data_IF_721380918159
#
_entry.id   IF_721380918159
#
_cell.length_a   1.000
_cell.length_b   1.000
_cell.length_c   1.000
_cell.angle_alpha   90.00
_cell.angle_beta   90.00
_cell.angle_gamma   90.00
#
_symmetry.space_group_name_H-M   'P 1'
#
loop_
_entity.id
_entity.type
_entity.pdbx_description
1 polymer ?
#
# COMPACT_ATOMS: atom_id res chain seq x y z
N UNK A 1 36.31 5.09 4.90
CA UNK A 1 35.26 6.03 3.72
C UNK A 1 34.27 4.44 4.13
N UNK A 2 32.90 5.11 4.86
CA UNK A 2 32.15 4.25 5.01
C UNK A 2 31.08 4.15 4.26
N UNK A 3 30.94 3.45 3.20
CA UNK A 3 30.11 3.13 1.84
C UNK A 3 28.38 3.28 2.54
N UNK A 4 28.36 4.62 2.75
CA UNK A 4 26.28 4.97 3.36
C UNK A 4 25.68 3.46 2.44
N UNK A 5 25.55 2.65 3.30
CA UNK A 5 23.89 1.22 2.59
C UNK A 5 22.65 2.44 2.92
N UNK A 6 22.30 2.70 1.42
CA UNK A 6 20.95 3.24 0.79
C UNK A 6 20.08 1.64 1.38
N UNK A 7 19.14 1.93 2.73
CA UNK A 7 18.28 1.29 3.12
C UNK A 7 17.11 1.39 1.95
N UNK A 8 17.07 0.88 1.42
CA UNK A 8 15.24 1.33 0.84
C UNK A 8 14.35 1.61 1.58
N UNK A 9 14.06 2.67 2.41
CA UNK A 9 12.68 2.99 2.86
C UNK A 9 11.62 2.53 3.07
N UNK A 10 11.05 1.58 4.08
CA UNK A 10 10.32 0.66 3.93
C UNK A 10 9.23 0.81 3.40
N UNK A 11 8.52 2.51 3.51
CA UNK A 11 7.26 2.99 2.73
C UNK A 11 7.44 2.51 1.05
N UNK A 12 8.80 3.05 0.45
CA UNK A 12 8.98 2.72 -0.81
C UNK A 12 8.48 1.56 -1.49
N UNK A 13 8.69 0.38 -0.66
CA UNK A 13 8.73 -0.92 -1.24
C UNK A 13 7.20 -1.15 -1.21
N UNK A 14 6.54 -0.87 0.15
CA UNK A 14 5.08 -0.60 0.27
C UNK A 14 4.53 -0.06 -1.13
N UNK A 15 4.64 1.14 -1.52
CA UNK A 15 4.10 2.03 -2.37
C UNK A 15 4.56 1.25 -3.64
N UNK A 16 5.43 0.53 -4.13
CA UNK A 16 5.98 0.09 -5.43
C UNK A 16 5.02 -1.15 -5.61
N UNK A 17 5.15 -2.22 -4.28
CA UNK A 17 3.91 -3.33 -4.46
C UNK A 17 2.53 -2.93 -4.37
N UNK A 18 1.71 -1.96 -3.83
CA UNK A 18 0.50 -1.32 -3.95
C UNK A 18 0.15 -0.95 -5.19
N UNK A 19 1.23 0.10 -6.26
CA UNK A 19 0.82 0.36 -7.05
C UNK A 19 0.86 -0.37 -8.31
N UNK A 20 1.58 -1.89 -7.99
CA UNK A 20 1.45 -3.12 -9.00
C UNK A 20 0.21 -4.04 -8.95
N UNK A 21 0.05 -4.12 -7.61
CA UNK A 21 -1.70 -4.42 -7.46
C UNK A 21 -2.62 -3.79 -8.10
N UNK A 22 -2.76 -2.42 -7.72
CA UNK A 22 -3.92 -1.78 -7.89
C UNK A 22 -3.93 -1.58 -10.32
N UNK A 23 -2.74 -1.86 -10.34
CA UNK A 23 -2.59 -1.85 -12.06
C UNK A 23 -3.05 -3.04 -12.31
N UNK A 24 -3.03 -4.76 -11.39
CA UNK A 24 -3.79 -5.29 -11.56
C UNK A 24 -5.11 -5.65 -11.27
N UNK A 25 -6.03 -5.05 -10.61
CA UNK A 25 -7.33 -4.73 -10.52
C UNK A 25 -8.32 -3.67 -11.43
N UNK A 26 -7.26 -2.62 -11.95
CA UNK A 26 -7.55 -1.80 -12.71
C UNK A 26 -7.97 0.06 -11.97
N UNK A 27 -7.27 0.11 -11.26
CA UNK A 27 -6.89 1.16 -10.33
C UNK A 27 -5.63 2.11 -10.49
N UNK A 28 -5.13 1.44 -11.34
CA UNK A 28 -3.72 2.08 -11.09
C UNK A 28 -3.37 3.65 -10.76
N UNK A 29 -3.89 3.95 -12.01
CA UNK A 29 -4.10 5.78 -12.57
C UNK A 29 -4.52 6.48 -10.77
N UNK A 30 -5.45 5.85 -10.61
CA UNK A 30 -6.33 6.43 -9.01
C UNK A 30 -5.50 6.57 -7.87
N UNK A 31 -4.23 5.12 -7.70
CA UNK A 31 -4.10 5.55 -6.87
C UNK A 31 -2.44 5.47 -7.01
N UNK A 32 -1.92 5.78 -7.81
CA UNK A 32 -0.78 7.07 -8.73
C UNK A 32 -1.01 8.49 -8.24
N UNK A 33 -2.36 8.81 -8.14
CA UNK A 33 -2.92 10.25 -7.99
C UNK A 33 -3.02 10.55 -6.43
N UNK A 34 -3.30 9.10 -5.81
CA UNK A 34 -3.45 9.48 -4.18
C UNK A 34 -2.13 9.62 -3.57
N UNK A 35 -1.44 9.07 -4.09
CA UNK A 35 0.08 8.83 -3.52
C UNK A 35 0.76 10.17 -3.91
N UNK A 36 0.37 10.99 -5.23
CA UNK A 36 1.10 12.12 -5.41
C UNK A 36 0.68 12.98 -4.11
N UNK A 37 -0.74 13.16 -4.80
CA UNK A 37 -1.35 14.05 -3.39
C UNK A 37 -0.88 14.02 -1.86
N UNK A 38 -0.72 12.61 -1.30
CA UNK A 38 -0.09 12.32 0.07
C UNK A 38 1.44 13.22 -0.05
N UNK A 39 1.91 12.77 -0.95
CA UNK A 39 3.44 13.86 -0.69
C UNK A 39 2.85 15.04 -1.34
N UNK A 40 2.35 15.84 -1.88
CA UNK A 40 2.50 17.23 -1.70
C UNK A 40 1.96 17.49 -0.43
N UNK A 41 0.54 16.79 0.24
CA UNK A 41 -0.04 17.46 1.37
C UNK A 41 1.47 17.08 2.63
N UNK A 42 1.49 15.96 2.60
CA UNK A 42 2.82 16.06 3.53
C UNK A 42 4.43 17.43 3.71
N UNK A 43 4.74 17.32 2.11
CA UNK A 43 5.51 18.37 1.71
C UNK A 43 5.12 19.36 2.43
N UNK A 44 3.98 20.11 1.85
CA UNK A 44 3.75 21.11 2.17
C UNK A 44 3.31 22.01 3.62
N UNK A 45 2.82 20.15 4.78
CA UNK A 45 3.04 20.49 5.82
C UNK A 45 4.13 20.11 6.73
N UNK A 46 4.97 19.31 6.00
CA UNK A 46 6.03 19.79 6.58
C UNK A 46 7.38 21.02 6.44
N UNK A 47 6.72 21.59 5.52
CA UNK A 47 7.17 22.98 5.61
C UNK A 47 7.02 24.10 6.65
N UNK A 48 5.36 23.40 6.95
CA UNK A 48 4.98 24.54 7.64
C UNK A 48 5.25 23.73 9.43
N UNK A 49 5.51 23.05 9.48
CA UNK A 49 5.64 22.13 11.01
C UNK A 49 6.33 23.45 11.46
N UNK A 50 6.23 23.32 12.90
CA UNK A 50 6.88 23.69 14.33
C UNK A 50 7.25 25.50 13.64
N UNK A 51 6.54 25.85 12.73
CA UNK A 51 6.19 27.59 12.85
C UNK A 51 5.06 28.16 13.00
N UNK A 52 5.63 29.60 13.67
CA UNK A 52 3.97 30.16 13.98
C UNK A 52 3.29 30.88 12.88
N UNK A 53 2.15 30.37 12.88
CA UNK A 53 1.46 31.24 11.39
C UNK A 53 0.46 32.21 12.36
N UNK A 54 0.48 33.49 11.83
CA UNK A 54 -0.22 34.37 12.13
C UNK A 54 -1.62 34.83 11.01
N UNK A 55 -1.55 34.48 10.19
CA UNK A 55 -2.09 34.11 8.97
C UNK A 55 -3.27 33.53 9.13
N UNK A 56 -4.68 33.74 9.61
CA UNK A 56 -5.76 32.69 10.01
C UNK A 56 -6.18 31.90 9.20
N UNK A 57 -6.35 32.62 7.73
CA UNK A 57 -6.72 31.84 6.40
C UNK A 57 -5.99 30.97 5.96
N UNK A 58 -4.25 31.44 6.42
CA UNK A 58 -3.87 30.46 6.12
C UNK A 58 -3.79 28.83 6.93
N UNK A 59 -3.81 29.18 8.38
CA UNK A 59 -3.99 28.94 9.27
C UNK A 59 -5.22 27.62 9.20
N UNK A 60 -6.32 28.19 8.83
CA UNK A 60 -7.26 27.68 8.37
C UNK A 60 -7.15 26.06 7.15
N UNK A 61 -6.53 26.77 6.04
CA UNK A 61 -6.40 25.90 4.85
C UNK A 61 -5.27 24.30 5.48
N UNK A 62 -4.03 25.13 6.12
CA UNK A 62 -3.26 23.89 6.23
C UNK A 62 -3.65 22.94 7.42
N UNK A 63 -4.99 23.06 8.35
CA UNK A 63 -5.67 22.30 9.03
C UNK A 63 -6.12 21.47 8.48
N UNK A 64 -7.28 22.10 7.48
CA UNK A 64 -7.81 21.36 6.09
C UNK A 64 -6.96 19.89 5.21
N UNK A 65 -5.49 20.56 4.73
CA UNK A 65 -4.65 19.85 4.20
C UNK A 65 -4.30 18.87 5.18
N UNK A 66 -4.29 19.06 6.32
CA UNK A 66 -3.70 17.87 7.70
C UNK A 66 -4.70 16.72 7.30
N UNK A 67 -6.38 17.22 7.62
CA UNK A 67 -7.02 16.80 7.58
C UNK A 67 -7.39 15.53 6.22
N UNK A 68 -6.96 16.22 5.20
CA UNK A 68 -6.99 15.41 4.06
C UNK A 68 -5.63 14.11 3.65
N UNK A 69 -4.44 14.83 4.41
CA UNK A 69 -3.23 14.19 4.58
C UNK A 69 -3.50 12.73 5.14
N UNK A 70 -4.34 12.93 6.18
CA UNK A 70 -5.27 12.29 6.82
C UNK A 70 -6.10 10.95 6.32
N UNK A 71 -6.70 11.19 5.86
CA UNK A 71 -7.93 10.31 4.77
C UNK A 71 -6.87 9.97 4.26
N UNK A 72 -6.09 10.35 2.98
CA UNK A 72 -5.57 9.62 1.98
C UNK A 72 -4.62 8.81 3.11
N UNK A 73 -3.95 8.69 4.45
CA UNK A 73 -3.50 7.69 4.49
C UNK A 73 -4.18 6.74 5.07
N UNK A 74 -5.89 7.05 5.51
CA UNK A 74 -6.33 5.82 5.71
C UNK A 74 -6.76 5.02 4.28
N UNK A 75 -7.10 5.45 3.29
CA UNK A 75 -7.51 5.11 1.69
C UNK A 75 -6.29 4.05 1.35
N UNK A 76 -4.79 4.51 1.66
CA UNK A 76 -4.16 3.70 1.30
C UNK A 76 -3.92 2.90 1.85
N UNK A 77 -4.35 2.73 3.62
CA UNK A 77 -4.15 1.86 4.24
C UNK A 77 -5.18 0.64 3.82
N UNK A 78 -6.19 0.89 3.54
CA UNK A 78 -7.75 0.01 3.29
C UNK A 78 -6.97 -0.69 2.03
N UNK A 79 -6.72 0.38 0.88
CA UNK A 79 -6.33 -0.51 -0.14
C UNK A 79 -4.63 -1.41 -0.11
N UNK A 80 -4.01 -0.89 0.65
CA UNK A 80 -2.94 -2.10 1.14
C UNK A 80 -3.58 -3.53 1.81
N UNK A 81 -4.69 -3.47 2.78
CA UNK A 81 -5.16 -4.00 3.76
C UNK A 81 -5.92 -5.58 2.51
N UNK A 82 -6.36 -4.81 1.00
CA UNK A 82 -7.12 -5.30 0.10
C UNK A 82 -5.98 -6.10 -0.71
N UNK A 83 -4.77 -5.58 -1.08
CA UNK A 83 -3.65 -6.10 -1.37
C UNK A 83 -2.98 -7.53 -1.10
N UNK A 84 -3.02 -7.25 0.76
CA UNK A 84 -2.48 -8.58 1.44
C UNK A 84 -3.69 -9.53 1.60
N UNK A 85 -4.95 -8.95 1.38
CA UNK A 85 -6.44 -10.31 2.06
C UNK A 85 -5.67 -11.08 0.32
N UNK A 86 -5.84 -10.60 -0.48
CA UNK A 86 -6.22 -10.94 -1.86
C UNK A 86 -4.86 -11.99 -1.86
N UNK A 87 -3.43 -11.65 -1.58
CA UNK A 87 -2.57 -12.52 -1.27
C UNK A 87 -2.46 -13.61 -0.38
N UNK A 88 -3.02 -13.36 0.55
CA UNK A 88 -3.46 -14.88 1.40
C UNK A 88 -4.13 -15.30 0.70
N UNK A 89 -5.32 -14.58 0.25
CA UNK A 89 -6.39 -16.08 -0.62
C UNK A 89 -6.02 -16.91 -1.54
N UNK A 90 -5.15 -15.86 -1.94
CA UNK A 90 -4.31 -17.04 -3.57
C UNK A 90 -3.44 -18.03 -2.73
N UNK A 91 -2.86 -17.87 -1.78
CA UNK A 91 -1.39 -18.67 -1.09
C UNK A 91 -2.44 -19.81 -0.37
N UNK A 92 -3.64 -19.55 0.34
CA UNK A 92 -4.41 -20.92 0.74
C UNK A 92 -5.08 -21.43 -0.11
N UNK A 93 -5.59 -21.04 -1.39
CA UNK A 93 -6.24 -21.71 -2.64
C UNK A 93 -4.65 -22.49 -3.37
N UNK A 94 -3.51 -21.98 -3.27
CA UNK A 94 -2.10 -22.86 -3.71
C UNK A 94 -2.29 -23.90 -3.08
N UNK A 95 -1.66 -23.83 -1.63
CA UNK A 95 -1.85 -25.21 -0.97
C UNK A 95 -2.63 -26.32 -1.01
N UNK A 96 -4.13 -25.62 -0.66
CA UNK A 96 -5.01 -26.38 -0.81
C UNK A 96 -5.34 -27.08 -1.86
N UNK A 97 -4.76 -26.71 -3.56
CA UNK A 97 -4.82 -27.57 -4.39
C UNK A 97 -3.16 -28.31 -4.45
N UNK A 98 -2.52 -28.44 -4.06
CA UNK A 98 -1.22 -28.87 -3.78
C UNK A 98 -1.63 -30.18 -2.80
N UNK A 99 -2.67 -29.76 -1.71
CA UNK A 99 -2.76 -31.14 -0.72
C UNK A 99 -3.72 -32.16 -1.29
N UNK A 100 -4.41 -31.74 -2.09
CA UNK A 100 -5.13 -32.84 -3.13
C UNK A 100 -4.53 -33.56 -4.70
N UNK A 101 -3.81 -32.95 -4.88
CA UNK A 101 -2.94 -33.60 -6.02
C UNK A 101 -1.76 -34.37 -5.52
N UNK A 102 -1.41 -34.18 -4.43
CA UNK A 102 -0.89 -34.85 -3.52
C UNK A 102 -2.08 -36.39 -2.80
N UNK A 103 -2.64 -36.05 -1.99
CA UNK A 103 -3.77 -36.85 -1.78
C UNK A 103 -4.46 -37.61 -3.17
N UNK A 104 -4.57 -37.93 -4.15
CA UNK A 104 -5.08 -38.14 -5.41
C UNK A 104 -3.91 -39.24 -5.72
N UNK A 105 -2.61 -38.56 -5.57
CA UNK A 105 -1.39 -39.33 -6.47
C UNK A 105 -0.97 -40.77 -4.78
N UNK A 106 -1.42 -40.66 -4.04
CA UNK A 106 -1.49 -41.97 -2.80
C UNK A 106 -1.96 -43.23 -2.91
N UNK A 107 -3.31 -43.10 -3.57
CA UNK A 107 -4.55 -43.81 -3.96
C UNK A 107 -4.31 -44.51 -5.27
N UNK A 108 -3.95 -45.01 -6.27
CA UNK A 108 -4.10 -46.03 -7.01
C UNK A 108 -5.28 -46.01 -7.04
N UNK A 109 -6.04 -46.11 -8.34
CA UNK A 109 -7.36 -46.67 -8.39
C UNK A 109 -7.11 -48.52 -8.61
N UNK A 110 -7.65 -49.29 -7.89
CA UNK A 110 -7.17 -51.17 -8.22
C UNK A 110 -8.14 -50.96 -9.85
N UNK A 111 -7.21 -51.35 -10.55
CA UNK A 111 -7.39 -51.72 -11.62
C UNK A 111 -8.10 -53.18 -11.88
N UNK A 112 -9.23 -53.17 -12.51
CA UNK A 112 -9.74 -54.36 -12.72
C UNK A 112 -9.31 -55.56 -13.24
#
# INVERSE_FOLDING_TARGET
MEKAILVPSTASVVEKALQLWACSVGIGEEVQELMAVRRDLCSVLAEVDGKEIRNEALAFHLREASHQACRVEDLLGMLEYHRIREKVERSDNEDHHRQQQLGAQLHPTPTT
#
